data_IF_038638907690
#
_entry.id   IF_038638907690
#
_cell.length_a   1.000
_cell.length_b   1.000
_cell.length_c   1.000
_cell.angle_alpha   90.00
_cell.angle_beta   90.00
_cell.angle_gamma   90.00
#
_symmetry.space_group_name_H-M   'P 1'
#
loop_
_entity.id
_entity.type
_entity.pdbx_description
1 polymer ?
#
# COMPACT_ATOMS: atom_id res chain seq x y z
N UNK A 1 -22.69 40.14 -35.96
CA UNK A 1 -22.96 39.87 -34.40
C UNK A 1 -22.95 38.21 -34.24
N UNK A 2 -21.94 38.06 -33.04
CA UNK A 2 -21.62 36.22 -33.26
C UNK A 2 -23.15 36.35 -31.87
N UNK A 3 -23.72 35.34 -32.10
CA UNK A 3 -24.80 35.17 -30.75
C UNK A 3 -24.05 33.82 -30.18
N UNK A 4 -23.50 34.15 -28.92
CA UNK A 4 -23.19 33.21 -27.81
C UNK A 4 -24.21 32.59 -27.72
N UNK A 5 -24.52 31.20 -27.95
CA UNK A 5 -25.74 30.56 -27.76
C UNK A 5 -24.94 29.56 -26.65
N UNK A 6 -25.78 29.96 -25.69
CA UNK A 6 -26.09 29.37 -24.07
C UNK A 6 -25.63 27.74 -24.10
N UNK A 7 -24.51 26.95 -23.37
CA UNK A 7 -24.47 25.53 -23.55
C UNK A 7 -25.83 24.55 -23.24
N UNK A 8 -25.91 23.75 -24.01
CA UNK A 8 -27.26 22.92 -23.20
C UNK A 8 -26.75 22.53 -21.77
N UNK A 9 -28.15 22.62 -21.49
CA UNK A 9 -28.34 22.40 -20.05
C UNK A 9 -27.94 20.43 -19.32
N UNK A 10 -27.29 20.28 -20.45
CA UNK A 10 -27.54 18.62 -20.06
C UNK A 10 -25.60 18.95 -20.29
N UNK A 11 -24.87 19.78 -21.40
CA UNK A 11 -23.51 19.88 -20.71
C UNK A 11 -22.70 20.04 -19.29
N UNK A 12 -23.91 21.46 -18.57
CA UNK A 12 -23.57 21.78 -17.42
C UNK A 12 -23.73 20.41 -16.43
N UNK A 13 -25.09 19.54 -16.79
CA UNK A 13 -24.83 18.42 -15.95
C UNK A 13 -23.66 17.26 -15.38
N UNK A 14 -22.84 17.21 -17.34
CA UNK A 14 -21.86 16.24 -16.80
C UNK A 14 -21.03 16.47 -16.60
N UNK A 15 -20.67 18.02 -17.24
CA UNK A 15 -19.66 18.36 -16.23
C UNK A 15 -19.32 18.62 -14.73
N UNK A 16 -20.82 18.83 -14.29
CA UNK A 16 -20.76 18.27 -12.89
C UNK A 16 -20.64 17.38 -12.03
N UNK A 17 -21.06 16.00 -13.21
CA UNK A 17 -21.05 15.09 -12.58
C UNK A 17 -19.37 14.68 -12.69
N UNK A 18 -18.82 14.90 -13.52
CA UNK A 18 -17.09 14.60 -13.80
C UNK A 18 -16.41 15.56 -12.69
N UNK A 19 -16.55 16.84 -12.51
CA UNK A 19 -16.00 17.43 -11.63
C UNK A 19 -16.52 16.94 -10.07
N UNK A 20 -17.47 16.41 -9.52
CA UNK A 20 -18.13 15.03 -8.69
C UNK A 20 -16.69 14.49 -8.37
N UNK A 21 -17.09 13.86 -9.37
CA UNK A 21 -15.85 12.38 -9.22
C UNK A 21 -14.70 12.56 -9.62
N UNK A 22 -14.23 13.77 -9.92
CA UNK A 22 -13.22 13.78 -9.91
C UNK A 22 -12.77 14.17 -8.45
N UNK A 23 -13.38 14.89 -8.10
CA UNK A 23 -13.84 15.82 -6.15
C UNK A 23 -12.88 14.66 -5.40
N UNK A 24 -14.51 13.67 -5.69
CA UNK A 24 -14.16 12.67 -4.76
C UNK A 24 -12.69 11.86 -4.96
N UNK A 25 -12.39 11.53 -6.08
CA UNK A 25 -10.80 10.84 -6.69
C UNK A 25 -9.92 11.76 -5.73
N UNK A 26 -9.77 12.90 -5.63
CA UNK A 26 -9.34 14.06 -4.80
C UNK A 26 -9.05 13.31 -3.18
N UNK A 27 -10.44 12.98 -2.84
CA UNK A 27 -10.68 12.80 -1.73
C UNK A 27 -10.39 11.94 -0.85
N UNK A 28 -9.31 10.94 -1.44
CA UNK A 28 -9.04 9.84 -0.93
C UNK A 28 -7.33 10.38 0.17
N UNK A 29 -8.53 10.31 1.30
CA UNK A 29 -7.30 11.34 2.46
C UNK A 29 -6.05 10.46 2.60
N UNK A 30 -4.76 11.15 2.04
CA UNK A 30 -3.59 10.74 1.97
C UNK A 30 -3.08 9.95 3.57
N UNK A 31 -3.12 8.24 3.49
CA UNK A 31 -2.99 7.82 4.63
C UNK A 31 -1.56 7.13 4.81
N UNK A 32 -1.12 7.69 6.48
CA UNK A 32 0.29 8.01 6.50
C UNK A 32 0.40 6.56 7.32
N UNK A 33 -0.90 5.11 8.04
CA UNK A 33 -0.73 4.37 8.90
C UNK A 33 -1.74 3.26 8.38
N UNK A 34 -1.28 2.40 9.15
CA UNK A 34 -2.16 1.03 8.81
C UNK A 34 -2.09 0.45 10.52
N UNK A 35 -3.38 0.13 10.82
CA UNK A 35 -3.06 -0.31 12.08
C UNK A 35 -3.46 -1.70 12.11
N UNK A 36 -3.74 -2.67 13.13
CA UNK A 36 -4.11 -3.94 13.64
C UNK A 36 -5.34 -4.14 13.00
N UNK A 37 -5.92 -5.31 12.11
CA UNK A 37 -7.31 -5.55 11.55
C UNK A 37 -7.23 -4.64 10.37
N UNK A 38 -6.30 -3.33 9.84
CA UNK A 38 -6.44 -2.71 8.39
C UNK A 38 -5.72 -3.65 8.10
N UNK A 39 -6.05 -4.06 6.12
CA UNK A 39 -5.14 -4.28 5.41
C UNK A 39 -5.03 -2.84 4.10
N UNK A 40 -3.87 -2.76 3.66
CA UNK A 40 -3.57 -2.10 2.39
C UNK A 40 -3.33 -2.96 1.04
N UNK A 41 -4.30 -3.13 0.37
CA UNK A 41 -4.41 -4.00 -1.12
C UNK A 41 -3.28 -3.15 -2.26
N UNK A 42 -3.29 -4.12 -3.18
CA UNK A 42 -2.89 -3.85 -4.35
C UNK A 42 -4.11 -2.70 -4.92
N UNK A 43 -3.48 -1.37 -5.42
CA UNK A 43 -4.10 -0.18 -5.68
C UNK A 43 -3.80 0.46 -4.71
N UNK A 44 -4.11 0.19 -3.22
CA UNK A 44 -3.95 1.68 -1.94
C UNK A 44 -2.69 1.49 -2.46
N UNK A 45 -1.96 2.63 -1.21
CA UNK A 45 -0.96 3.47 -0.74
C UNK A 45 -0.96 3.89 0.42
N UNK A 46 0.31 3.88 0.87
CA UNK A 46 0.55 5.03 1.99
C UNK A 46 1.74 5.99 1.82
N UNK A 47 0.85 7.48 2.17
CA UNK A 47 1.63 8.55 1.76
C UNK A 47 2.36 8.98 2.88
N UNK A 48 3.59 9.62 3.07
CA UNK A 48 4.25 9.91 4.26
C UNK A 48 3.43 11.90 4.43
N UNK A 49 3.34 12.16 5.79
CA UNK A 49 2.72 13.18 5.74
C UNK A 49 3.15 14.31 4.64
N UNK A 50 4.60 13.92 4.68
CA UNK A 50 4.90 15.48 3.93
C UNK A 50 4.69 14.96 2.32
N UNK A 51 4.12 13.89 1.77
CA UNK A 51 3.90 13.92 0.67
C UNK A 51 4.87 13.74 0.06
N UNK A 52 6.32 12.90 0.65
CA UNK A 52 6.97 13.18 -0.39
C UNK A 52 7.84 11.21 -0.90
N UNK A 53 7.39 10.34 0.25
CA UNK A 53 7.55 9.04 0.22
C UNK A 53 6.22 8.38 -0.07
N UNK A 54 5.76 7.20 -0.83
CA UNK A 54 4.53 6.36 -1.03
C UNK A 54 5.13 4.58 -0.61
N UNK A 55 4.77 4.07 -0.02
CA UNK A 55 4.92 2.82 0.14
C UNK A 55 3.09 1.85 -0.79
N UNK A 56 3.70 1.26 -1.31
CA UNK A 56 2.46 0.16 -2.29
C UNK A 56 2.71 -0.70 -3.01
N UNK A 57 2.22 -2.03 -3.42
CA UNK A 57 2.04 -2.23 -4.30
C UNK A 57 3.03 -1.80 -6.10
N UNK A 58 3.16 -2.11 -6.81
CA UNK A 58 4.37 -2.36 -7.82
C UNK A 58 4.55 -3.39 -8.84
N UNK A 59 3.98 -3.46 -10.11
CA UNK A 59 4.62 -4.30 -10.65
C UNK A 59 5.87 -4.07 -11.00
N UNK A 60 6.76 -5.84 -11.02
CA UNK A 60 7.40 -5.75 -11.65
C UNK A 60 8.50 -6.22 -13.37
N UNK A 61 9.05 -6.25 -14.08
CA UNK A 61 9.12 -6.81 -15.09
C UNK A 61 8.46 -7.76 -15.86
N UNK A 62 7.66 -7.50 -16.32
CA UNK A 62 6.51 -8.78 -16.90
C UNK A 62 7.40 -9.87 -17.55
N UNK A 63 7.57 -10.87 -17.67
CA UNK A 63 8.17 -12.17 -18.23
C UNK A 63 7.19 -12.73 -18.94
N UNK A 64 7.62 -13.16 -19.96
CA UNK A 64 6.83 -13.91 -21.07
C UNK A 64 7.62 -15.19 -21.03
N UNK A 65 6.87 -16.23 -19.90
CA UNK A 65 6.90 -17.94 -20.48
C UNK A 65 6.31 -18.47 -21.40
N UNK A 66 6.73 -19.00 -22.79
CA UNK A 66 5.83 -19.60 -23.48
C UNK A 66 4.90 -19.55 -23.84
N UNK A 67 4.73 -17.60 -23.99
CA UNK A 67 3.20 -17.15 -24.67
C UNK A 67 2.31 -17.08 -23.29
N UNK A 68 2.94 -17.01 -22.20
CA UNK A 68 2.33 -16.58 -21.10
C UNK A 68 3.10 -15.09 -20.28
N UNK A 69 2.27 -14.24 -19.90
CA UNK A 69 2.64 -12.95 -19.26
C UNK A 69 2.57 -13.27 -18.05
N UNK A 70 3.35 -13.56 -17.26
CA UNK A 70 3.63 -13.64 -15.53
C UNK A 70 3.62 -12.53 -15.15
N UNK A 71 2.52 -11.62 -14.22
CA UNK A 71 3.00 -10.64 -13.52
C UNK A 71 3.28 -10.51 -12.21
N UNK A 72 4.61 -10.14 -12.02
CA UNK A 72 5.36 -9.81 -10.50
C UNK A 72 5.06 -8.99 -9.76
N UNK A 73 4.60 -9.03 -8.52
CA UNK A 73 4.57 -7.87 -7.88
C UNK A 73 5.19 -8.02 -6.86
N UNK A 74 5.62 -6.70 -6.29
CA UNK A 74 6.76 -6.52 -5.14
C UNK A 74 5.72 -5.17 -4.49
N UNK A 75 6.12 -5.19 -3.02
CA UNK A 75 5.70 -4.05 -2.21
C UNK A 75 6.98 -3.45 -1.74
N UNK A 76 7.06 -1.70 -2.39
CA UNK A 76 8.34 -1.18 -2.32
C UNK A 76 7.67 0.37 -1.67
N UNK A 77 8.68 1.46 -1.40
CA UNK A 77 8.89 2.38 -1.45
C UNK A 77 9.42 3.63 -2.33
N UNK A 78 8.88 4.73 -3.08
CA UNK A 78 9.29 5.42 -3.77
C UNK A 78 8.83 6.97 -3.45
N UNK A 79 10.16 7.56 -4.16
CA UNK A 79 9.27 8.61 -4.52
C UNK A 79 8.53 9.13 -4.98
N UNK A 80 7.29 10.01 -4.42
CA UNK A 80 5.99 10.23 -5.05
C UNK A 80 6.04 11.45 -6.20
N UNK A 81 7.85 11.66 -6.36
CA UNK A 81 7.78 12.97 -7.54
C UNK A 81 8.15 11.56 -8.89
N UNK A 82 8.67 10.55 -8.14
CA UNK A 82 8.91 9.24 -9.57
C UNK A 82 9.00 8.13 -8.90
N UNK A 83 7.53 7.24 -9.64
CA UNK A 83 7.02 6.41 -9.49
C UNK A 83 8.77 5.46 -9.78
N UNK A 84 9.14 5.26 -10.43
CA UNK A 84 10.23 5.06 -11.53
C UNK A 84 11.55 4.70 -10.05
N UNK A 85 11.62 5.66 -9.19
CA UNK A 85 12.63 5.71 -8.09
C UNK A 85 11.92 4.64 -6.93
N UNK A 86 12.38 3.26 -6.79
CA UNK A 86 12.25 2.88 -5.88
C UNK A 86 13.33 2.35 -5.13
N UNK A 87 13.42 2.92 -3.69
CA UNK A 87 14.30 3.36 -2.86
C UNK A 87 14.27 1.62 -1.84
N UNK A 88 12.80 1.37 -1.64
CA UNK A 88 13.19 0.16 -0.72
C UNK A 88 12.13 -0.60 -1.63
N UNK A 89 12.76 -2.45 -1.12
CA UNK A 89 11.50 -3.33 -1.31
C UNK A 89 11.49 -4.57 -0.34
N UNK A 90 10.29 -4.97 0.15
CA UNK A 90 10.09 -5.13 1.01
C UNK A 90 10.03 -7.15 0.84
N UNK A 91 9.27 -7.34 -0.26
CA UNK A 91 9.42 -8.98 -0.94
C UNK A 91 10.42 -8.97 -1.87
N UNK A 92 11.74 -8.75 -2.56
CA UNK A 92 12.34 -8.70 -3.22
C UNK A 92 12.96 -10.23 -3.70
N UNK A 93 13.05 -10.54 -2.79
CA UNK A 93 13.38 -12.13 -3.11
C UNK A 93 12.62 -13.15 -3.58
N UNK A 94 10.96 -12.73 -2.94
CA UNK A 94 10.34 -13.62 -2.80
C UNK A 94 8.77 -12.57 -3.64
N UNK A 95 8.66 -12.46 -4.72
CA UNK A 95 7.89 -11.89 -5.62
C UNK A 95 6.64 -12.59 -5.37
N UNK A 96 5.41 -11.93 -5.61
CA UNK A 96 4.11 -12.00 -5.81
C UNK A 96 3.78 -12.64 -6.78
N UNK A 97 2.83 -14.01 -7.14
CA UNK A 97 2.60 -14.19 -8.23
C UNK A 97 1.11 -14.49 -8.55
N UNK A 98 0.35 -14.66 -7.45
CA UNK A 98 -0.99 -14.71 -7.71
C UNK A 98 -1.66 -13.13 -7.72
N UNK A 99 -2.82 -13.14 -8.13
CA UNK A 99 -3.88 -11.89 -8.88
C UNK A 99 -4.49 -10.95 -7.88
N UNK A 100 -3.73 -11.40 -6.44
CA UNK A 100 -4.18 -10.39 -5.40
C UNK A 100 -3.15 -10.02 -4.08
N UNK A 101 -2.61 -9.12 -3.84
CA UNK A 101 -1.94 -9.13 -3.01
C UNK A 101 -2.18 -7.49 -1.42
N UNK A 102 -2.18 -8.37 -0.61
CA UNK A 102 -2.12 -7.16 1.10
C UNK A 102 -1.06 -7.23 1.44
N UNK A 103 -0.80 -5.85 2.10
CA UNK A 103 -0.13 -5.60 3.23
C UNK A 103 -0.88 -5.69 4.73
N UNK A 104 -0.49 -6.59 5.45
CA UNK A 104 -1.19 -6.75 7.04
C UNK A 104 -0.78 -6.29 8.11
N UNK A 105 -0.89 -5.48 8.96
CA UNK A 105 -0.04 -5.77 10.51
C UNK A 105 -1.39 -6.45 11.20
N UNK A 106 -0.18 -7.87 11.72
CA UNK A 106 -0.86 -8.68 12.64
C UNK A 106 -1.60 -8.37 13.87
N UNK A 107 -1.58 -8.85 14.67
CA UNK A 107 -1.55 -8.43 15.95
C UNK A 107 -0.61 -8.54 17.29
N UNK A 108 0.45 -9.78 16.45
CA UNK A 108 1.70 -9.94 16.94
C UNK A 108 2.84 -8.64 16.49
N UNK A 109 2.45 -7.87 15.91
CA UNK A 109 2.96 -6.70 15.07
C UNK A 109 3.77 -6.89 14.30
N UNK A 110 4.27 -8.01 13.68
CA UNK A 110 4.33 -8.73 12.26
C UNK A 110 3.88 -7.73 11.50
N UNK A 111 4.99 -7.19 9.93
CA UNK A 111 3.69 -6.94 8.61
C UNK A 111 4.28 -7.91 7.98
N UNK A 112 2.81 -8.40 7.45
CA UNK A 112 3.22 -9.58 6.65
C UNK A 112 2.71 -8.74 5.01
N UNK A 113 3.15 -9.54 4.02
CA UNK A 113 2.74 -9.90 2.82
C UNK A 113 1.84 -10.59 2.43
N UNK A 114 0.85 -10.95 2.02
CA UNK A 114 0.04 -11.89 1.33
C UNK A 114 -0.10 -11.54 0.49
N UNK A 115 -0.52 -13.31 -0.67
CA UNK A 115 -1.15 -13.29 -1.81
C UNK A 115 -1.97 -14.17 -1.60
N UNK A 116 -3.23 -14.10 -2.75
CA UNK A 116 -4.29 -14.89 -3.18
C UNK A 116 -4.77 -14.70 -4.41
N UNK A 117 -4.94 -15.94 -4.99
CA UNK A 117 -6.26 -15.81 -6.17
C UNK A 117 -7.62 -15.15 -5.85
N UNK A 118 -7.92 -15.49 -4.63
CA UNK A 118 -8.95 -14.56 -4.01
C UNK A 118 -9.60 -13.04 -3.85
N UNK A 119 -10.28 -12.64 -4.32
CA UNK A 119 -10.03 -11.20 -3.92
C UNK A 119 -10.30 -10.53 -2.15
N UNK A 120 -11.68 -11.45 -1.98
CA UNK A 120 -11.73 -11.45 -0.53
C UNK A 120 -10.74 -11.26 0.51
N UNK A 121 -9.62 -12.23 0.09
CA UNK A 121 -8.60 -12.66 1.11
C UNK A 121 -8.78 -12.70 2.37
N UNK A 122 -9.45 -13.82 2.65
CA UNK A 122 -10.40 -14.11 4.07
C UNK A 122 -9.36 -14.83 4.90
N UNK A 123 -8.75 -14.46 5.71
CA UNK A 123 -7.83 -14.93 6.72
C UNK A 123 -8.32 -16.24 7.29
N UNK A 124 -7.57 -16.86 7.35
CA UNK A 124 -7.89 -18.46 8.12
C UNK A 124 -8.24 -19.89 6.77
N UNK A 125 -8.19 -19.28 5.49
CA UNK A 125 -8.47 -20.45 4.32
C UNK A 125 -7.34 -20.86 4.07
N UNK A 126 -7.26 -21.85 3.08
CA UNK A 126 -6.19 -22.45 2.75
C UNK A 126 -5.56 -21.52 0.72
N UNK A 127 -6.38 -20.20 1.08
CA UNK A 127 -6.05 -19.74 -0.64
C UNK A 127 -5.17 -18.40 -0.25
N UNK A 128 -4.94 -17.97 1.36
CA UNK A 128 -3.95 -16.95 1.34
C UNK A 128 -2.36 -17.26 2.12
N UNK A 129 -1.58 -16.87 1.33
CA UNK A 129 -0.27 -17.27 1.60
C UNK A 129 0.49 -15.86 2.07
N UNK A 130 1.58 -15.92 2.90
CA UNK A 130 2.29 -15.41 3.77
C UNK A 130 3.28 -15.54 2.63
N UNK A 131 3.88 -14.42 1.48
CA UNK A 131 5.29 -13.80 0.91
C UNK A 131 6.45 -13.39 1.96
N UNK A 132 5.95 -12.58 2.51
CA UNK A 132 7.16 -11.81 3.55
C UNK A 132 6.94 -11.83 4.63
N UNK A 133 7.36 -11.28 5.62
CA UNK A 133 7.04 -11.43 7.24
C UNK A 133 8.46 -10.26 7.33
N UNK A 134 8.05 -8.93 8.38
CA UNK A 134 8.92 -8.63 9.06
C UNK A 134 9.83 -9.24 10.31
N UNK A 135 8.62 -10.25 10.60
CA UNK A 135 9.61 -11.73 11.61
C UNK A 135 10.35 -10.64 12.66
N UNK A 136 8.98 -9.58 13.05
CA UNK A 136 9.04 -8.42 14.14
C UNK A 136 9.38 -10.07 15.33
N UNK A 137 10.57 -9.40 16.52
CA UNK A 137 10.43 -10.20 17.46
C UNK A 137 9.57 -8.97 18.63
N UNK A 138 8.74 -9.48 19.10
CA UNK A 138 7.94 -8.79 20.30
C UNK A 138 9.50 -8.75 21.41
N UNK A 139 9.52 -7.49 21.79
CA UNK A 139 10.53 -7.83 22.58
C UNK A 139 10.01 -7.42 24.00
N UNK A 140 10.07 -8.34 24.42
CA UNK A 140 8.52 -8.75 25.83
C UNK A 140 9.26 -7.92 26.98
N UNK A 141 10.72 -7.07 26.47
CA UNK A 141 11.46 -6.49 28.08
C UNK A 141 10.79 -5.04 28.17
N UNK A 142 9.87 -4.84 28.93
CA UNK A 142 9.85 -3.15 29.66
C UNK A 142 8.76 -2.27 28.74
N UNK A 143 8.23 -2.59 27.28
CA UNK A 143 7.73 -2.10 27.01
C UNK A 143 6.00 -2.01 27.60
N UNK A 144 5.05 -0.81 28.11
CA UNK A 144 3.74 -0.99 28.37
C UNK A 144 2.86 -0.97 26.96
N UNK A 145 3.14 -2.41 27.13
CA UNK A 145 2.10 -2.52 25.68
C UNK A 145 0.58 -1.68 25.74
N UNK A 146 0.56 -0.98 24.45
CA UNK A 146 -0.53 -0.61 24.16
C UNK A 146 -1.57 -1.30 23.49
N UNK A 147 -3.27 -1.40 23.38
CA UNK A 147 -4.07 -2.21 22.61
C UNK A 147 -3.74 -1.49 20.68
N UNK A 148 -2.90 -0.75 20.99
CA UNK A 148 -2.64 -0.28 19.71
C UNK A 148 -1.39 -0.27 18.95
N UNK A 149 -1.24 -1.60 18.24
CA UNK A 149 -0.30 -1.39 17.29
C UNK A 149 -0.71 -1.07 16.18
N UNK A 150 0.67 -0.43 15.19
CA UNK A 150 0.43 0.37 14.33
C UNK A 150 1.90 0.87 13.65
N UNK A 151 1.46 0.40 12.04
CA UNK A 151 2.73 0.69 11.19
C UNK A 151 2.66 2.45 10.40
N UNK A 152 3.62 2.83 10.51
CA UNK A 152 3.31 4.11 9.95
C UNK A 152 4.55 4.34 9.56
N UNK A 153 4.81 5.26 8.11
CA UNK A 153 5.50 5.85 6.82
C UNK A 153 5.81 7.19 7.20
N UNK A 154 7.37 7.66 7.78
CA UNK A 154 7.63 8.61 8.20
C UNK A 154 8.32 9.42 7.08
N UNK A 155 8.51 10.59 7.26
CA UNK A 155 8.80 11.92 6.35
C UNK A 155 10.19 11.53 5.98
N UNK A 156 10.84 11.00 6.62
CA UNK A 156 12.23 10.51 6.06
C UNK A 156 12.44 8.96 5.33
N UNK A 157 11.13 8.62 4.96
CA UNK A 157 10.67 7.34 4.45
C UNK A 157 11.22 6.13 4.78
N UNK A 158 11.07 5.83 6.44
CA UNK A 158 11.42 5.27 7.42
C UNK A 158 9.89 4.42 7.82
N UNK A 159 9.27 3.11 7.31
CA UNK A 159 8.33 2.40 7.58
C UNK A 159 8.70 1.83 9.06
N UNK A 160 8.02 2.30 10.04
CA UNK A 160 8.24 1.88 11.36
C UNK A 160 6.82 0.90 11.89
N UNK A 161 6.51 0.12 12.88
CA UNK A 161 5.68 -0.38 13.37
C UNK A 161 5.88 -0.14 15.06
N UNK A 162 5.13 0.10 15.39
CA UNK A 162 5.56 0.80 17.47
C UNK A 162 3.84 0.04 17.68
N UNK A 163 4.12 -0.42 18.89
CA UNK A 163 3.25 -0.62 20.12
C UNK A 163 3.66 0.01 21.59
N UNK A 164 3.60 0.69 21.97
CA UNK A 164 3.88 1.63 23.24
C UNK A 164 5.72 1.93 23.00
N UNK A 165 6.31 1.51 22.16
CA UNK A 165 7.79 1.33 21.82
C UNK A 165 7.85 0.81 20.27
N UNK A 166 9.07 1.45 19.74
CA UNK A 166 9.40 0.53 18.28
C UNK A 166 9.83 -1.29 18.13
N UNK A 167 9.16 -1.99 17.46
CA UNK A 167 9.17 -3.37 17.29
C UNK A 167 9.89 -3.44 16.11
N UNK A 168 9.60 -2.79 14.70
CA UNK A 168 10.42 -3.19 14.03
C UNK A 168 10.72 -1.51 12.74
N UNK A 169 11.62 -1.72 12.26
CA UNK A 169 11.44 -1.13 11.26
C UNK A 169 12.18 -0.83 9.82
N UNK A 170 12.13 -0.63 8.35
CA UNK A 170 12.77 -0.74 7.06
C UNK A 170 14.12 -0.53 7.54
N UNK A 171 15.07 0.16 8.09
CA UNK A 171 15.90 1.18 7.92
C UNK A 171 16.73 -0.34 8.11
N UNK A 172 16.82 -1.31 9.17
CA UNK A 172 17.61 -2.32 9.61
C UNK A 172 17.80 -3.21 8.30
N UNK A 173 17.00 -2.96 7.48
CA UNK A 173 16.96 -4.07 6.26
C UNK A 173 16.94 -3.13 4.85
N UNK A 174 18.27 -2.59 4.08
CA UNK A 174 17.92 -1.79 2.98
C UNK A 174 17.83 -2.42 1.86
N UNK A 175 17.94 -2.38 0.62
CA UNK A 175 17.75 -2.84 -0.27
C UNK A 175 18.99 -2.07 -1.72
#
# INVERSE_FOLDING_TARGET
>A
MRNSECPPPFFAFLLVIFISTFLLSLSHGLRDSIGENQILRDGDTLVSESGIFVLGFFNGNNINIEGRTTKTMYLGLWYNFSTDTVVWVANRENPITKSFAALQLNEKGCLNILQSKNPNMINGTNDVDVVWSSNSRILVENTKFTNQTVAKLSNSGNLRVTNGGLIWHSFDYPT
#
